data_IF_714546588713
#
_entry.id   IF_714546588713
#
_cell.length_a   1.000
_cell.length_b   1.000
_cell.length_c   1.000
_cell.angle_alpha   90.00
_cell.angle_beta   90.00
_cell.angle_gamma   90.00
#
_symmetry.space_group_name_H-M   'P 1'
#
loop_
_entity.id
_entity.type
_entity.pdbx_description
1 polymer ?
#
# COMPACT_ATOMS: atom_id res chain seq x y z
N UNK A 1 9.38 3.14 -26.77
CA UNK A 1 9.72 3.78 -24.93
C UNK A 1 8.89 2.96 -24.65
N UNK A 2 9.01 2.48 -23.22
CA UNK A 2 8.05 1.88 -22.43
C UNK A 2 7.27 2.92 -21.91
N UNK A 3 5.80 3.24 -21.79
CA UNK A 3 5.08 4.44 -21.05
C UNK A 3 4.92 3.59 -19.63
N UNK A 4 5.87 4.75 -18.99
CA UNK A 4 5.76 4.67 -17.66
C UNK A 4 4.55 5.21 -17.17
N UNK A 5 3.57 4.08 -16.21
CA UNK A 5 2.39 4.01 -15.94
C UNK A 5 2.64 5.26 -14.65
N UNK A 6 2.13 6.48 -14.64
CA UNK A 6 2.23 7.08 -13.60
C UNK A 6 0.80 6.60 -12.71
N UNK A 7 0.86 6.65 -11.31
CA UNK A 7 0.20 5.71 -10.23
C UNK A 7 -0.75 7.16 -10.14
N UNK A 8 -2.19 6.62 -10.23
CA UNK A 8 -3.35 7.83 -10.60
C UNK A 8 -4.03 7.84 -9.46
N UNK A 9 -4.21 7.39 -8.56
CA UNK A 9 -4.29 7.22 -6.81
C UNK A 9 -3.72 6.55 -6.35
N UNK A 10 -3.58 7.10 -5.25
CA UNK A 10 -2.50 6.64 -3.70
C UNK A 10 -3.72 6.71 -2.90
N UNK A 11 -4.30 6.07 -2.06
CA UNK A 11 -5.23 5.74 -0.83
C UNK A 11 -4.78 5.01 -0.05
N UNK A 12 -4.40 5.93 1.61
CA UNK A 12 -4.00 5.39 2.29
C UNK A 12 -4.89 4.66 3.04
N UNK A 13 -4.74 3.05 3.73
CA UNK A 13 -5.61 2.17 4.10
C UNK A 13 -5.92 2.89 5.51
N UNK A 14 -4.74 2.84 6.04
CA UNK A 14 -4.40 2.56 7.85
C UNK A 14 -2.93 3.46 7.96
N UNK A 15 -2.88 3.52 9.29
CA UNK A 15 -1.50 4.44 9.73
C UNK A 15 -1.40 3.31 11.03
N UNK A 16 -0.13 2.53 10.96
CA UNK A 16 -0.21 1.63 11.89
C UNK A 16 1.56 1.88 12.69
N UNK A 17 1.51 1.83 13.94
CA UNK A 17 2.58 1.83 15.04
C UNK A 17 4.15 0.58 14.75
N UNK A 18 3.78 0.24 14.29
CA UNK A 18 5.47 -0.44 13.79
C UNK A 18 4.97 -1.56 11.95
N UNK A 19 5.71 -1.80 11.99
CA UNK A 19 6.20 -2.56 10.56
C UNK A 19 5.07 -3.93 10.83
N UNK A 20 5.24 -4.60 11.70
CA UNK A 20 4.64 -6.08 11.74
C UNK A 20 3.06 -5.71 11.66
N UNK A 21 2.39 -4.80 12.78
CA UNK A 21 1.03 -4.02 12.80
C UNK A 21 0.98 -3.94 11.11
N UNK A 22 1.48 -2.96 9.90
CA UNK A 22 1.44 -2.71 8.87
C UNK A 22 1.41 -3.89 7.72
N UNK A 23 2.12 -4.60 7.78
CA UNK A 23 2.58 -6.15 7.53
C UNK A 23 1.16 -7.14 7.43
N UNK A 24 1.23 -7.27 8.59
CA UNK A 24 -0.79 -7.83 8.76
C UNK A 24 -2.00 -7.40 7.94
N UNK A 25 -1.70 -6.21 7.84
CA UNK A 25 -3.15 -5.46 7.08
C UNK A 25 -2.82 -5.63 5.89
N UNK A 26 -1.63 -5.83 5.59
CA UNK A 26 -1.51 -5.82 4.11
C UNK A 26 -1.69 -7.67 3.49
N UNK A 27 -1.41 -8.48 4.50
CA UNK A 27 -1.45 -9.60 4.38
C UNK A 27 -3.40 -9.93 4.15
N UNK A 28 -3.81 -9.46 4.96
CA UNK A 28 -5.46 -9.38 4.89
C UNK A 28 -5.86 -8.80 3.55
N UNK A 29 -5.47 -7.51 2.95
CA UNK A 29 -5.67 -7.01 1.83
C UNK A 29 -5.73 -7.90 0.59
N UNK A 30 -4.79 -8.68 0.58
CA UNK A 30 -3.89 -9.45 -0.52
C UNK A 30 -5.12 -10.85 -0.86
N UNK A 31 -5.60 -11.48 0.59
CA UNK A 31 -6.15 -12.54 0.58
C UNK A 31 -7.60 -12.77 -0.25
N UNK A 32 -8.32 -11.56 -1.22
CA UNK A 32 -8.64 -11.83 -1.92
C UNK A 32 -8.61 -11.00 -3.18
N UNK A 33 -7.55 -10.29 -3.24
CA UNK A 33 -7.36 -9.17 -4.16
C UNK A 33 -5.92 -9.14 -5.23
N UNK A 34 -5.86 -10.20 -5.84
CA UNK A 34 -4.64 -10.24 -7.28
C UNK A 34 -3.66 -8.79 -7.76
N UNK A 35 -4.95 -8.20 -7.83
CA UNK A 35 -4.80 -7.24 -8.82
C UNK A 35 -3.93 -5.57 -8.04
N UNK A 36 -3.74 -5.81 -6.64
CA UNK A 36 -4.03 -4.46 -5.74
C UNK A 36 -2.45 -4.65 -5.59
N UNK A 37 -2.36 -3.63 -6.01
CA UNK A 37 -0.71 -3.22 -5.61
C UNK A 37 -0.38 -2.39 -4.39
N UNK A 38 0.20 -2.91 -3.28
CA UNK A 38 -0.15 -2.15 -1.69
C UNK A 38 1.69 -1.84 -1.49
N UNK A 39 1.48 -0.13 -0.67
CA UNK A 39 3.18 -0.05 -0.21
C UNK A 39 2.74 0.01 1.00
N UNK A 40 3.67 0.08 1.77
CA UNK A 40 3.84 0.31 3.46
C UNK A 40 5.40 1.32 3.02
N UNK A 41 4.95 2.97 3.73
CA UNK A 41 5.45 3.69 3.68
C UNK A 41 5.47 4.28 5.40
N UNK A 42 6.79 4.37 6.05
CA UNK A 42 7.39 5.29 6.89
C UNK A 42 6.51 6.70 7.16
N UNK A 43 6.30 7.10 7.91
CA UNK A 43 5.50 8.10 8.17
C UNK A 43 5.90 8.93 9.94
N UNK A 44 6.92 9.39 9.84
CA UNK A 44 8.02 9.59 11.15
C UNK A 44 8.16 8.53 11.90
N UNK A 45 7.50 8.49 12.85
CA UNK A 45 7.09 6.95 13.83
C UNK A 45 6.43 5.78 13.15
N UNK A 46 5.39 6.58 12.91
CA UNK A 46 4.23 5.33 12.40
C UNK A 46 4.81 4.59 10.73
N UNK A 47 4.06 4.13 10.19
CA UNK A 47 3.54 2.93 9.17
C UNK A 47 2.73 2.68 8.43
N UNK A 48 2.18 3.85 7.17
CA UNK A 48 1.37 4.13 6.65
C UNK A 48 1.21 3.10 5.27
N UNK A 49 -0.02 1.94 5.37
CA UNK A 49 0.08 1.69 4.23
C UNK A 49 -0.89 2.50 3.04
N UNK A 50 -0.55 2.05 1.77
CA UNK A 50 -1.34 2.75 1.00
C UNK A 50 -1.31 1.62 -0.42
N UNK A 51 -2.59 1.97 -0.59
CA UNK A 51 -2.91 1.03 -1.71
C UNK A 51 -2.68 1.94 -3.35
N UNK A 52 -2.10 1.45 -4.29
CA UNK A 52 -1.84 2.07 -5.30
C UNK A 52 -2.38 2.01 -6.83
N UNK A 53 -3.41 2.88 -7.42
CA UNK A 53 -3.58 2.11 -8.90
C UNK A 53 -3.27 2.86 -10.26
N UNK A 54 -2.77 1.61 -10.81
CA UNK A 54 -1.96 2.10 -11.80
C UNK A 54 -3.01 2.08 -13.34
N UNK A 55 -3.28 2.90 -14.26
CA UNK A 55 -3.77 3.27 -15.08
C UNK A 55 -2.76 3.01 -16.37
#
# INVERSE_FOLDING_TARGET
MKKIRKPVKQIIIGTYHSMRAASKQVDLLMKGNGDLCVNIVQDGCKFQVRTVVWQ
#
